data_IF_587433373200
#
_entry.id   IF_587433373200
#
_cell.length_a   1.000
_cell.length_b   1.000
_cell.length_c   1.000
_cell.angle_alpha   90.00
_cell.angle_beta   90.00
_cell.angle_gamma   90.00
#
_symmetry.space_group_name_H-M   'P 1'
#
loop_
_entity.id
_entity.type
_entity.pdbx_description
1 polymer ?
#
# COMPACT_ATOMS: atom_id res chain seq x y z
N UNK A 1 -19.31 30.50 -13.77
CA UNK A 1 -20.92 30.04 -13.33
C UNK A 1 -20.84 29.94 -11.75
N UNK A 2 -21.19 31.05 -11.07
CA UNK A 2 -22.01 31.05 -9.80
C UNK A 2 -22.40 29.86 -9.75
N UNK A 3 -21.97 28.45 -8.92
CA UNK A 3 -22.65 27.42 -8.49
C UNK A 3 -23.84 27.96 -7.53
N UNK A 4 -25.17 28.08 -7.37
CA UNK A 4 -26.09 28.34 -6.71
C UNK A 4 -26.05 27.98 -5.55
N UNK A 5 -25.50 28.75 -4.00
CA UNK A 5 -25.38 27.78 -2.97
C UNK A 5 -26.56 27.45 -2.54
N UNK A 6 -27.17 26.22 -2.36
CA UNK A 6 -28.56 25.35 -2.07
C UNK A 6 -28.43 25.17 -0.95
N UNK A 7 -29.20 25.42 0.25
CA UNK A 7 -29.62 25.03 1.60
C UNK A 7 -29.65 24.38 1.70
N UNK A 8 -28.38 23.16 2.28
CA UNK A 8 -28.20 21.98 2.30
C UNK A 8 -28.97 21.28 3.86
N UNK A 9 -28.92 22.95 4.76
CA UNK A 9 -29.75 22.36 6.08
C UNK A 9 -31.49 21.70 5.61
N UNK A 10 -31.95 22.79 4.68
CA UNK A 10 -33.43 22.51 4.72
C UNK A 10 -33.45 21.01 3.87
N UNK A 11 -32.64 21.36 3.01
CA UNK A 11 -32.75 19.65 2.15
C UNK A 11 -32.54 18.18 2.83
N UNK A 12 -31.70 18.39 3.92
CA UNK A 12 -31.42 17.57 5.01
C UNK A 12 -32.82 16.96 5.13
N UNK A 13 -33.38 17.77 5.98
CA UNK A 13 -34.46 17.68 6.86
C UNK A 13 -35.70 16.55 6.09
N UNK A 14 -35.83 17.36 4.72
CA UNK A 14 -36.87 16.49 3.80
C UNK A 14 -36.62 15.36 3.32
N UNK A 15 -35.22 14.79 4.05
CA UNK A 15 -34.65 13.38 3.39
C UNK A 15 -35.82 12.24 3.93
N UNK A 16 -36.22 11.11 3.58
CA UNK A 16 -36.89 9.68 3.84
C UNK A 16 -35.56 8.57 4.39
N UNK A 17 -35.92 8.10 5.03
CA UNK A 17 -35.24 6.54 5.57
C UNK A 17 -34.52 6.16 4.67
N UNK A 18 -34.94 6.00 3.42
CA UNK A 18 -34.13 5.16 2.11
C UNK A 18 -33.15 5.69 1.70
N UNK A 19 -32.87 7.40 1.50
CA UNK A 19 -32.10 8.02 0.92
C UNK A 19 -31.45 8.27 2.24
N UNK A 20 -31.51 8.40 3.70
CA UNK A 20 -30.97 8.67 4.53
C UNK A 20 -29.55 7.24 4.62
N UNK A 21 -30.58 5.66 4.80
CA UNK A 21 -29.08 4.76 4.01
C UNK A 21 -28.70 4.80 3.07
N UNK A 22 -28.98 5.21 1.94
CA UNK A 22 -28.23 5.04 0.72
C UNK A 22 -26.82 6.33 1.12
N UNK A 23 -27.36 7.30 1.60
CA UNK A 23 -25.90 8.00 1.70
C UNK A 23 -24.96 7.75 2.80
N UNK A 24 -25.48 6.98 3.44
CA UNK A 24 -24.64 6.69 4.68
C UNK A 24 -23.95 5.29 4.25
N UNK A 25 -24.51 4.19 3.40
CA UNK A 25 -24.29 3.15 2.65
C UNK A 25 -22.98 3.61 1.56
N UNK A 26 -23.29 5.04 1.17
CA UNK A 26 -22.47 5.70 -0.24
C UNK A 26 -21.11 5.92 0.65
N UNK A 27 -21.04 7.41 1.95
CA UNK A 27 -20.32 7.10 2.35
C UNK A 27 -19.10 6.67 2.87
N UNK A 28 -19.53 5.17 3.78
CA UNK A 28 -19.08 4.06 4.22
C UNK A 28 -18.12 3.40 3.28
N UNK A 29 -19.10 3.33 2.04
CA UNK A 29 -18.59 2.79 0.49
C UNK A 29 -17.43 3.10 0.30
N UNK A 30 -17.41 4.59 0.11
CA UNK A 30 -16.06 5.52 -0.25
C UNK A 30 -14.84 5.63 0.55
N UNK A 31 -15.52 5.68 1.93
CA UNK A 31 -14.26 5.39 3.00
C UNK A 31 -13.88 4.15 3.17
N UNK A 32 -14.56 3.27 2.75
CA UNK A 32 -13.81 2.00 3.07
C UNK A 32 -12.53 2.02 1.42
N UNK A 33 -13.40 1.83 0.43
CA UNK A 33 -12.31 2.03 -0.82
C UNK A 33 -11.37 2.88 -0.69
N UNK A 34 -11.22 3.59 -0.31
CA UNK A 34 -9.88 4.74 0.35
C UNK A 34 -9.08 4.36 0.98
N UNK A 35 -9.28 3.57 1.99
CA UNK A 35 -8.81 3.03 3.12
C UNK A 35 -7.84 1.89 2.12
N UNK A 36 -9.21 0.97 2.06
CA UNK A 36 -8.09 -0.62 1.34
C UNK A 36 -7.46 0.13 0.25
N UNK A 37 -7.74 1.32 -0.82
CA UNK A 37 -6.96 1.33 -1.61
C UNK A 37 -5.41 2.06 -1.37
N UNK A 38 -5.53 2.73 -0.14
CA UNK A 38 -3.90 3.23 0.04
C UNK A 38 -3.65 1.56 1.07
N UNK A 39 -4.61 0.78 1.77
CA UNK A 39 -3.38 0.03 2.43
C UNK A 39 -2.78 -1.24 1.02
N UNK A 40 -3.32 -1.30 -0.18
CA UNK A 40 -2.43 -2.10 -1.41
C UNK A 40 -1.02 -1.29 -1.69
N UNK A 41 -1.04 -0.05 -1.64
CA UNK A 41 0.01 0.78 -1.68
C UNK A 41 0.49 0.89 -1.09
N UNK A 42 0.33 0.55 0.21
CA UNK A 42 1.07 0.39 1.64
C UNK A 42 2.07 -0.81 1.80
N UNK A 43 1.62 -1.74 0.75
CA UNK A 43 2.13 -3.53 0.70
C UNK A 43 2.92 -3.36 -0.35
N UNK A 44 2.90 -2.57 -1.57
CA UNK A 44 3.47 -2.29 -2.76
C UNK A 44 4.40 -1.82 -2.60
N UNK A 45 4.68 -0.15 -1.78
CA UNK A 45 6.15 0.32 -1.03
C UNK A 45 6.89 -0.66 -0.50
N UNK A 46 6.24 -0.96 0.56
CA UNK A 46 6.79 -2.25 1.50
C UNK A 46 7.78 -3.23 0.65
N UNK A 47 7.40 -3.95 -0.28
CA UNK A 47 8.27 -4.69 -1.21
C UNK A 47 8.97 -3.97 -1.85
N UNK A 48 8.78 -2.89 -2.23
CA UNK A 48 9.54 -1.90 -3.04
C UNK A 48 10.85 -1.73 -1.83
N UNK A 49 10.61 -1.34 -0.82
CA UNK A 49 11.39 -0.59 -0.08
C UNK A 49 12.92 -2.34 0.31
N UNK A 50 11.85 -3.06 0.88
CA UNK A 50 12.65 -4.79 1.01
C UNK A 50 13.49 -5.25 -0.27
N UNK A 51 13.34 -5.01 -1.54
CA UNK A 51 13.79 -5.30 -2.51
C UNK A 51 15.44 -4.31 -2.67
N UNK A 52 15.29 -3.02 -2.14
CA UNK A 52 16.27 -2.18 -2.27
C UNK A 52 17.00 -2.37 -1.40
N UNK A 53 16.79 -2.91 0.23
CA UNK A 53 17.14 -3.68 1.51
C UNK A 53 18.55 -4.75 0.52
N UNK A 54 17.51 -5.64 0.20
CA UNK A 54 17.91 -6.56 -0.11
C UNK A 54 19.11 -6.57 -1.67
N UNK A 55 18.70 -5.64 -2.33
CA UNK A 55 19.69 -5.57 -3.14
C UNK A 55 21.15 -4.85 -2.58
N UNK A 56 21.08 -4.19 -1.52
CA UNK A 56 21.98 -3.03 -0.90
C UNK A 56 22.85 -4.59 0.29
N UNK A 57 22.45 -5.66 0.42
CA UNK A 57 23.44 -6.69 1.02
C UNK A 57 24.66 -6.93 0.29
N UNK A 58 24.38 -6.84 -1.39
CA UNK A 58 25.40 -7.02 -1.98
C UNK A 58 25.95 -6.02 -2.89
N UNK A 59 26.01 -5.03 -1.97
CA UNK A 59 26.66 -3.42 -1.95
C UNK A 59 27.47 -3.04 -1.93
N UNK A 60 28.61 -3.25 -2.16
CA UNK A 60 29.90 -3.84 -1.81
C UNK A 60 31.15 -2.71 -1.87
N UNK A 61 30.59 -1.32 -2.77
CA UNK A 61 31.13 -0.43 -2.67
C UNK A 61 32.20 0.48 -1.61
N UNK A 62 33.12 0.26 -2.11
CA UNK A 62 34.25 1.39 -1.38
C UNK A 62 33.42 2.42 -0.58
N UNK A 63 33.76 2.94 0.99
CA UNK A 63 33.09 4.10 1.01
C UNK A 63 34.04 5.36 0.57
N UNK A 64 35.60 5.27 0.52
CA UNK A 64 36.77 5.57 0.17
C UNK A 64 37.68 5.06 -0.73
N UNK A 65 38.34 6.28 -1.22
CA UNK A 65 39.22 5.29 -2.57
C UNK A 65 40.44 4.39 -2.03
N UNK A 66 40.43 4.12 -0.70
CA UNK A 66 41.88 3.29 -0.45
C UNK A 66 41.31 2.36 0.37
N UNK A 67 39.98 2.17 0.54
CA UNK A 67 39.34 0.88 1.49
C UNK A 67 38.41 0.00 0.80
N UNK A 68 39.47 -0.99 0.68
CA UNK A 68 38.45 -2.31 -0.29
C UNK A 68 37.51 -3.34 1.16
N UNK A 69 36.49 -2.79 1.02
CA UNK A 69 35.14 -3.13 2.17
C UNK A 69 34.85 -5.04 1.77
N UNK A 70 35.71 -5.68 1.26
CA UNK A 70 35.85 -7.29 1.32
C UNK A 70 36.39 -7.79 2.68
N UNK A 71 37.07 -7.32 2.79
CA UNK A 71 37.52 -7.87 4.20
C UNK A 71 36.01 -8.14 5.16
N UNK A 72 35.08 -7.54 5.63
CA UNK A 72 34.28 -7.49 6.56
C UNK A 72 33.31 -8.20 6.03
N UNK A 73 33.16 -8.55 5.05
CA UNK A 73 31.76 -9.05 4.16
C UNK A 73 31.49 -10.43 5.06
N UNK A 74 30.43 -10.72 5.44
CA UNK A 74 29.99 -12.12 6.56
C UNK A 74 29.22 -12.82 5.74
N UNK A 75 29.85 -13.78 4.79
CA UNK A 75 28.87 -14.66 4.17
C UNK A 75 27.97 -15.02 5.05
N UNK A 76 27.59 -16.03 5.91
CA UNK A 76 26.42 -16.34 6.34
C UNK A 76 25.89 -15.31 7.02
N UNK A 77 26.11 -14.33 7.27
CA UNK A 77 24.94 -13.04 7.68
C UNK A 77 24.14 -12.59 6.36
N UNK A 78 25.04 -12.60 5.13
CA UNK A 78 24.29 -12.16 3.94
C UNK A 78 23.72 -13.07 3.67
N UNK A 79 23.88 -14.31 3.61
CA UNK A 79 23.18 -15.50 2.73
C UNK A 79 21.73 -15.60 3.97
N UNK A 80 21.77 -15.49 5.11
CA UNK A 80 20.60 -15.55 6.46
C UNK A 80 19.87 -14.34 5.88
N UNK A 81 20.24 -13.07 5.81
CA UNK A 81 19.18 -11.94 5.63
C UNK A 81 18.38 -12.08 4.42
N UNK A 82 19.45 -12.05 3.37
CA UNK A 82 19.01 -12.57 2.12
C UNK A 82 17.77 -13.17 1.81
N UNK A 83 17.89 -14.67 2.73
CA UNK A 83 16.91 -15.68 2.85
C UNK A 83 16.03 -14.67 2.90
N UNK A 84 15.93 -14.65 4.56
CA UNK A 84 14.53 -13.59 5.43
C UNK A 84 14.18 -12.55 4.29
N UNK A 85 14.45 -11.73 3.63
CA UNK A 85 13.79 -10.93 2.95
C UNK A 85 13.24 -11.65 1.83
N UNK A 86 13.69 -12.79 1.24
CA UNK A 86 13.19 -13.08 -0.15
C UNK A 86 11.64 -13.79 0.62
N UNK A 87 11.85 -14.46 1.99
CA UNK A 87 10.66 -14.90 2.53
C UNK A 87 9.41 -13.94 2.16
N UNK A 88 9.79 -12.72 3.19
CA UNK A 88 8.76 -11.62 3.56
C UNK A 88 8.47 -11.30 2.59
N UNK A 89 9.23 -10.90 1.08
CA UNK A 89 8.47 -10.23 -0.30
C UNK A 89 7.58 -11.36 -0.59
N UNK A 90 8.64 -12.28 -0.82
CA UNK A 90 7.30 -13.84 -1.49
C UNK A 90 5.74 -13.40 -0.61
N UNK A 91 5.83 -13.79 0.88
CA UNK A 91 4.93 -13.07 1.59
C UNK A 91 3.83 -12.03 1.33
N UNK A 92 4.15 -11.12 1.15
CA UNK A 92 3.88 -9.60 0.52
C UNK A 92 3.40 -9.64 -0.74
N UNK A 93 4.37 -10.28 -1.36
CA UNK A 93 3.16 -10.57 -3.02
C UNK A 93 1.79 -11.02 -2.90
N UNK A 94 2.14 -12.56 -2.15
CA UNK A 94 0.50 -12.77 -2.27
C UNK A 94 -0.16 -12.17 -1.59
N UNK A 95 0.60 -11.16 -0.26
CA UNK A 95 -0.47 -10.63 0.08
C UNK A 95 -1.10 -9.56 -0.62
N UNK A 96 -0.25 -8.86 -1.53
CA UNK A 96 -0.74 -7.85 -2.35
C UNK A 96 -1.33 -8.35 -3.55
N UNK A 97 -1.20 -9.67 -4.33
CA UNK A 97 -2.22 -10.55 -5.55
C UNK A 97 -3.58 -10.34 -5.01
N UNK A 98 -4.18 -11.43 -3.23
CA UNK A 98 -5.01 -11.31 -2.68
C UNK A 98 -5.99 -10.07 -2.62
N UNK A 99 -4.88 -8.95 -2.12
CA UNK A 99 -6.08 -7.57 -1.49
C UNK A 99 -6.25 -6.79 -2.92
N UNK A 100 -5.76 -7.12 -3.80
CA UNK A 100 -5.96 -6.40 -5.05
C UNK A 100 -7.11 -6.48 -6.12
N UNK A 101 -7.18 -8.43 -5.91
CA UNK A 101 -8.07 -9.31 -6.58
C UNK A 101 -9.54 -8.82 -5.48
N UNK A 102 -9.36 -9.07 -4.13
CA UNK A 102 -10.57 -8.39 -3.56
C UNK A 102 -10.90 -7.06 -3.12
N UNK A 103 -10.10 -5.81 -3.64
CA UNK A 103 -10.67 -4.80 -3.48
C UNK A 103 -11.48 -4.13 -4.73
N UNK A 104 -10.89 -5.38 -6.33
CA UNK A 104 -11.43 -5.45 -7.61
C UNK A 104 -12.87 -5.76 -7.13
N UNK A 105 -12.97 -7.14 -6.49
CA UNK A 105 -14.37 -7.63 -6.07
C UNK A 105 -15.00 -6.65 -5.35
N UNK A 106 -14.58 -6.08 -4.63
CA UNK A 106 -15.43 -5.21 -3.66
C UNK A 106 -16.14 -3.74 -4.04
N UNK A 107 -15.26 -3.33 -5.38
CA UNK A 107 -15.71 -2.12 -4.91
C UNK A 107 -15.99 -1.70 -6.61
N UNK A 108 -15.87 -3.10 -7.51
CA UNK A 108 -15.99 -2.85 -9.04
C UNK A 108 -15.04 -2.30 -9.72
N UNK A 109 -13.61 -2.08 -9.36
CA UNK A 109 -12.70 -1.22 -9.93
C UNK A 109 -11.31 -1.78 -10.10
N UNK A 110 -10.73 -1.56 -11.31
CA UNK A 110 -9.29 -2.02 -11.49
C UNK A 110 -8.53 -1.07 -10.75
N UNK A 111 -7.68 -1.85 -10.28
CA UNK A 111 -6.74 -0.58 -9.51
C UNK A 111 -5.30 -0.88 -9.74
#
# INVERSE_FOLDING_TARGET
MEDELKPRFIKSLQRNNDQIREDRARTIGADSELIYRRRVEDIELKIKRLEREQEGLIDISPLDRNSLTFADFQPEAFVQKDIEYSLTIRNLNIQLEVAVKRFEYLFGKTF
#
